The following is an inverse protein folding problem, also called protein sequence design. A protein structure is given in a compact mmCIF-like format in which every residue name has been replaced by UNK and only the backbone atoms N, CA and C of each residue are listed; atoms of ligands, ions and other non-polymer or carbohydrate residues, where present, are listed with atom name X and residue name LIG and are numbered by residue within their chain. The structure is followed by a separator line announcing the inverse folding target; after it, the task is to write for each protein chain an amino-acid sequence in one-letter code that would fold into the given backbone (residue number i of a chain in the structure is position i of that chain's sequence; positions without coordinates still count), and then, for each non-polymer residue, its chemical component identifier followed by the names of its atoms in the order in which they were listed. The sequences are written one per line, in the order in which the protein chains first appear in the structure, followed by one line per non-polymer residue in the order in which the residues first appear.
data_IF_461451805834
#
_entry.id   IF_461451805834
#
_cell.length_a   1.000
_cell.length_b   1.000
_cell.length_c   1.000
_cell.angle_alpha   90.00
_cell.angle_beta   90.00
_cell.angle_gamma   90.00
#
_symmetry.space_group_name_H-M   'P 1'
#
loop_
_entity.id
_entity.type
_entity.pdbx_description
1 polymer ?
#
# COMPACT_ATOMS: atom_id res chain seq x y z
N UNK A 1 -17.63 2.70 4.72
CA UNK A 1 -16.60 2.38 5.72
C UNK A 1 -16.38 2.07 6.58
N UNK A 2 -16.66 1.02 7.54
CA UNK A 2 -16.64 0.64 9.04
C UNK A 2 -14.71 0.94 9.55
N UNK A 3 -14.07 0.56 9.04
CA UNK A 3 -12.58 0.89 8.79
C UNK A 3 -12.47 1.90 9.63
N UNK A 4 -12.80 3.10 9.45
CA UNK A 4 -12.18 4.61 9.54
C UNK A 4 -12.43 4.99 11.39
N UNK A 5 -13.55 4.13 11.99
CA UNK A 5 -13.81 4.83 13.23
C UNK A 5 -12.68 3.89 14.07
N UNK A 6 -11.88 3.36 13.90
CA UNK A 6 -10.87 2.58 14.74
C UNK A 6 -9.49 2.45 15.06
N UNK A 7 -9.49 3.47 13.76
CA UNK A 7 -7.64 3.29 13.31
C UNK A 7 -7.09 5.25 13.64
N UNK A 8 -5.80 4.65 13.93
CA UNK A 8 -5.25 6.46 14.17
C UNK A 8 -5.25 6.76 12.77
N UNK A 9 -5.55 8.67 12.70
CA UNK A 9 -5.80 8.96 11.45
C UNK A 9 -4.57 9.15 10.46
N UNK A 10 -3.45 8.82 10.64
CA UNK A 10 -2.34 8.31 9.75
C UNK A 10 -2.62 7.30 8.89
N UNK A 11 -3.01 5.97 10.20
CA UNK A 11 -3.50 4.66 9.05
C UNK A 11 -4.55 5.27 8.14
N UNK A 12 -5.69 6.11 8.80
CA UNK A 12 -6.26 6.20 8.01
C UNK A 12 -6.26 6.85 6.92
N UNK A 13 -5.31 8.29 6.63
CA UNK A 13 -4.54 9.13 5.76
C UNK A 13 -4.07 7.67 4.52
N UNK A 14 -3.00 6.73 5.09
CA UNK A 14 -2.52 6.06 3.93
C UNK A 14 -3.69 5.24 3.63
N UNK A 15 -4.75 4.23 3.73
CA UNK A 15 -5.50 3.87 3.17
C UNK A 15 -6.48 4.57 2.57
N UNK A 16 -6.73 5.46 2.96
CA UNK A 16 -7.68 6.56 2.02
C UNK A 16 -7.09 7.23 0.85
N UNK A 17 -5.75 7.27 0.71
CA UNK A 17 -4.77 7.30 -0.33
C UNK A 17 -4.54 6.27 -1.52
N UNK A 18 -4.38 4.94 -0.73
CA UNK A 18 -4.32 4.08 -1.58
C UNK A 18 -5.72 3.74 -2.36
N UNK A 19 -7.08 3.72 -1.77
CA UNK A 19 -8.11 3.66 -1.97
C UNK A 19 -8.39 4.91 -2.96
N UNK A 20 -7.91 5.86 -3.10
CA UNK A 20 -8.01 6.99 -4.24
C UNK A 20 -7.35 6.94 -5.27
N UNK A 21 -6.43 6.30 -5.19
CA UNK A 21 -5.70 6.76 -6.18
C UNK A 21 -4.69 7.63 -6.17
N UNK A 22 -4.61 8.29 -5.16
CA UNK A 22 -3.94 10.21 -5.00
C UNK A 22 -2.59 9.73 -4.28
N UNK A 23 -2.07 8.43 -4.42
CA UNK A 23 -0.68 8.24 -3.94
C UNK A 23 0.29 8.83 -4.76
N UNK A 24 1.34 8.80 -4.28
CA UNK A 24 3.04 9.08 -5.47
C UNK A 24 3.69 8.43 -5.75
N UNK A 25 2.54 7.62 -6.08
CA UNK A 25 2.83 6.28 -7.85
C UNK A 25 2.87 6.87 -8.84
N UNK A 26 4.01 6.49 -9.80
CA UNK A 26 3.64 6.92 -11.09
C UNK A 26 2.60 7.29 -12.19
N UNK A 27 1.74 6.39 -12.17
CA UNK A 27 0.70 6.91 -13.15
C UNK A 27 -0.06 7.51 -11.91
N UNK A 28 -0.20 8.10 -11.10
CA UNK A 28 -1.19 9.48 -10.14
C UNK A 28 0.06 10.66 -10.90
N UNK A 29 1.35 10.67 -10.39
CA UNK A 29 2.23 11.73 -10.43
C UNK A 29 2.03 11.74 -12.46
N UNK A 30 1.97 10.87 -13.53
CA UNK A 30 1.84 11.57 -14.35
C UNK A 30 0.18 11.77 -14.90
N UNK A 31 -0.71 11.66 -13.87
CA UNK A 31 -1.66 12.23 -14.11
C UNK A 31 -2.22 14.09 -13.92
N UNK A 32 -1.08 14.37 -12.70
CA UNK A 32 -0.91 15.60 -12.66
C UNK A 32 0.24 16.22 -13.17
N UNK A 33 0.85 15.61 -14.07
CA UNK A 33 2.47 16.15 -15.15
C UNK A 33 3.16 16.02 -14.50
N UNK A 34 3.49 15.79 -13.46
CA UNK A 34 5.03 15.41 -12.66
C UNK A 34 5.72 15.00 -13.15
N UNK A 35 5.30 13.81 -13.74
CA UNK A 35 6.54 12.81 -14.82
C UNK A 35 5.78 12.76 -16.02
N UNK A 36 6.90 12.65 -16.56
CA UNK A 36 6.65 12.16 -18.48
C UNK A 36 5.99 10.94 -18.76
N UNK A 37 6.07 9.60 -18.17
CA UNK A 37 5.83 8.55 -18.06
C UNK A 37 5.17 7.78 -16.90
N UNK A 38 3.61 6.93 -16.70
CA UNK A 38 3.49 6.22 -15.58
C UNK A 38 4.07 5.30 -15.52
N UNK A 39 5.73 4.59 -15.97
CA UNK A 39 5.78 3.67 -15.74
C UNK A 39 6.88 3.50 -14.27
N UNK A 40 6.75 1.96 -14.02
CA UNK A 40 7.44 1.36 -12.96
C UNK A 40 8.97 1.46 -13.12
N UNK A 41 9.84 2.08 -11.88
CA UNK A 41 11.18 2.01 -13.01
C UNK A 41 11.85 0.72 -12.72
N UNK A 42 11.23 -0.10 -12.12
CA UNK A 42 12.23 -1.83 -11.81
C UNK A 42 11.46 -2.59 -12.94
N UNK A 43 10.25 -2.51 -13.95
CA UNK A 43 9.89 -3.50 -14.50
C UNK A 43 8.89 -2.89 -15.36
N UNK A 44 9.10 -1.35 -15.90
CA UNK A 44 8.17 -0.77 -17.21
C UNK A 44 6.93 -0.93 -17.17
N UNK A 45 6.20 -1.54 -16.04
CA UNK A 45 4.98 -1.39 -16.38
C UNK A 45 4.32 -0.20 -15.63
N UNK A 46 2.82 0.18 -16.01
CA UNK A 46 2.24 1.20 -15.34
C UNK A 46 2.09 1.20 -13.84
N UNK A 47 3.08 1.94 -12.98
CA UNK A 47 2.64 2.00 -11.78
C UNK A 47 1.34 2.40 -11.18
N UNK A 48 1.26 1.74 -10.53
CA UNK A 48 -0.74 1.84 -10.06
C UNK A 48 -0.62 1.26 -9.11
N UNK A 49 -1.52 1.28 -8.11
CA UNK A 49 -2.44 1.00 -6.56
C UNK A 49 -1.99 -0.85 -6.73
N UNK A 50 -2.75 -1.14 -7.49
CA UNK A 50 -2.58 -2.95 -7.93
C UNK A 50 -1.29 -3.34 -8.09
N UNK A 51 -0.52 -2.35 -9.15
CA UNK A 51 0.97 -3.14 -9.67
C UNK A 51 1.56 -2.88 -8.22
N UNK A 52 1.66 -2.20 -7.67
CA UNK A 52 2.41 -1.78 -6.86
C UNK A 52 2.10 -2.89 -5.68
N UNK A 53 0.99 -3.16 -4.82
CA UNK A 53 0.33 -4.46 -4.06
C UNK A 53 0.80 -5.53 -4.21
N UNK A 54 0.72 -6.06 -5.93
CA UNK A 54 0.01 -7.57 -6.15
C UNK A 54 1.48 -7.91 -7.10
N UNK A 55 2.02 -7.03 -7.86
CA UNK A 55 2.62 -7.73 -9.21
C UNK A 55 4.29 -6.98 -9.43
N UNK A 56 4.70 -6.27 -8.54
CA UNK A 56 5.73 -5.25 -9.02
C UNK A 56 7.06 -6.44 -8.49
N UNK A 57 7.89 -6.96 -9.99
CA UNK A 57 9.09 -7.94 -9.06
C UNK A 57 10.19 -7.50 -7.65
N UNK A 58 9.81 -5.92 -8.19
CA UNK A 58 10.84 -5.19 -6.97
C UNK A 58 10.41 -5.61 -5.60
N UNK A 59 9.13 -5.52 -5.46
CA UNK A 59 8.43 -5.50 -3.96
C UNK A 59 8.42 -7.10 -3.74
N UNK A 60 9.15 -8.36 -4.57
CA UNK A 60 8.64 -9.83 -4.54
C UNK A 60 8.78 -10.13 -2.82
N UNK A 61 9.86 -9.71 -2.21
CA UNK A 61 10.19 -10.23 -0.88
C UNK A 61 9.34 -10.32 0.44
N UNK A 62 8.63 -8.57 0.13
CA UNK A 62 7.85 -7.90 1.11
C UNK A 62 6.48 -8.47 0.92
N UNK A 63 5.85 -8.70 -0.75
CA UNK A 63 4.70 -9.46 -0.35
C UNK A 63 4.86 -10.79 -0.29
N UNK A 64 6.01 -11.56 -0.25
CA UNK A 64 5.82 -12.91 -0.07
C UNK A 64 5.72 -12.93 1.47
N UNK A 65 6.32 -12.40 2.49
CA UNK A 65 5.65 -11.83 3.76
C UNK A 65 4.23 -11.41 3.84
N UNK A 66 4.28 -10.16 3.43
CA UNK A 66 2.29 -10.03 3.24
C UNK A 66 1.61 -11.26 2.90
N UNK A 67 1.88 -11.90 2.14
CA UNK A 67 1.40 -13.56 1.37
C UNK A 67 1.33 -14.32 2.55
N UNK A 68 2.46 -14.58 3.48
CA UNK A 68 2.51 -15.52 4.38
C UNK A 68 1.77 -15.02 5.70
N UNK A 69 1.11 -13.85 6.06
CA UNK A 69 0.41 -13.11 6.61
C UNK A 69 -0.89 -13.30 6.92
N UNK A 70 -1.35 -12.89 5.35
CA UNK A 70 -3.07 -12.88 4.49
C UNK A 70 -3.53 -13.71 4.10
N UNK A 71 -2.26 -14.92 3.73
CA UNK A 71 -2.43 -15.80 3.04
C UNK A 71 -3.05 -15.71 1.42
N UNK A 72 -4.26 -16.76 1.19
CA UNK A 72 -4.64 -16.62 -0.41
C UNK A 72 -5.30 -14.76 -0.47
N UNK A 73 -5.65 -14.09 0.33
CA UNK A 73 -6.25 -12.60 0.51
C UNK A 73 -5.36 -11.74 0.19
N UNK A 74 -4.21 -12.03 0.43
CA UNK A 74 -3.55 -11.12 -0.27
C UNK A 74 -2.73 -10.58 -1.43
N UNK A 75 -3.68 -11.22 -2.14
CA UNK A 75 -3.28 -10.90 -3.64
C UNK A 75 -4.72 -10.09 -4.38
N UNK A 76 -5.82 -9.72 -3.29
CA UNK A 76 -7.13 -8.79 -3.59
C UNK A 76 -6.66 -6.99 -3.03
N UNK A 77 -6.60 -6.43 -3.93
CA UNK A 77 -6.37 -5.27 -3.81
C UNK A 77 -7.63 -4.72 -2.48
N UNK A 78 -8.63 -4.85 -3.34
CA UNK A 78 -10.26 -4.69 -2.19
C UNK A 78 -9.74 -5.06 -0.66
N UNK A 79 -9.29 -6.59 -0.50
CA UNK A 79 -9.31 -7.10 0.57
C UNK A 79 -8.62 -6.15 1.26
N UNK A 80 -6.58 -5.83 0.85
CA UNK A 80 -6.21 -5.40 1.61
C UNK A 80 -5.90 -3.94 2.03
N UNK A 81 -7.52 -3.12 0.76
CA UNK A 81 -7.64 -1.46 1.76
C UNK A 81 -8.88 -1.69 2.22
N UNK A 82 -9.57 -2.51 2.57
CA UNK A 82 -10.67 -2.78 3.24
C UNK A 82 -11.25 -3.92 4.47
N UNK A 83 -10.15 -4.01 4.89
CA UNK A 83 -10.07 -5.57 5.76
C UNK A 83 -9.57 -5.02 7.20
N UNK A 84 -10.05 -4.83 8.20
CA UNK A 84 -9.39 -4.62 9.47
C UNK A 84 -8.05 -5.37 9.57
N UNK A 85 -8.26 -6.32 8.98
CA UNK A 85 -6.74 -7.58 9.28
C UNK A 85 -5.79 -7.92 8.83
N UNK A 86 -6.12 -6.91 7.63
CA UNK A 86 -5.45 -6.18 6.26
C UNK A 86 -4.15 -4.84 6.85
N UNK A 87 -4.79 -3.95 7.83
CA UNK A 87 -3.97 -3.03 7.83
C UNK A 87 -2.79 -2.95 8.15
N UNK A 88 -2.90 -3.89 9.53
CA UNK A 88 -1.31 -3.85 10.02
C UNK A 88 -0.31 -4.66 9.18
N UNK A 89 -1.04 -5.53 8.53
CA UNK A 89 0.22 -6.27 7.16
C UNK A 89 0.77 -5.15 6.47
N UNK A 90 -0.33 -4.46 5.44
CA UNK A 90 -0.26 -3.53 4.57
C UNK A 90 0.48 -2.55 5.00
N UNK A 91 0.71 -1.97 6.01
CA UNK A 91 1.27 -1.16 6.71
C UNK A 91 2.74 -1.26 6.73
N UNK A 92 3.01 -2.75 7.60
CA UNK A 92 4.62 -2.98 7.66
C UNK A 92 4.98 -3.40 6.24
N UNK A 93 4.45 -3.64 5.20
CA UNK A 93 4.43 -3.92 3.50
C UNK A 93 4.86 -2.58 3.27
N UNK A 94 4.21 -1.57 3.08
CA UNK A 94 4.43 -0.15 2.59
C UNK A 94 6.03 0.93 3.25
N UNK A 95 6.02 -0.01 4.63
CA UNK A 95 7.45 0.80 5.41
C UNK A 95 8.57 0.35 4.90
N UNK A 96 8.14 -1.74 4.80
CA UNK A 96 9.58 -2.30 3.97
C UNK A 96 9.78 -1.90 2.82
N UNK A 97 8.90 -1.65 1.81
CA UNK A 97 9.51 -1.38 0.54
C UNK A 97 9.97 -0.09 0.63
N UNK A 98 10.05 1.24 1.33
CA UNK A 98 10.21 2.36 1.52
C UNK A 98 10.13 3.48 0.77
N UNK A 99 8.50 2.93 -0.24
CA UNK A 99 8.43 3.42 -1.58
C UNK A 99 7.50 4.80 -1.06
N UNK A 100 6.94 4.86 -0.35
CA UNK A 100 6.27 5.92 0.20
C UNK A 100 6.72 6.81 0.90
N UNK A 101 8.16 6.34 2.04
CA UNK A 101 8.34 6.99 2.79
C UNK A 101 8.61 8.47 2.84
N UNK A 102 8.90 8.83 1.98
CA UNK A 102 9.17 10.61 1.12
C UNK A 102 7.46 11.38 1.82
N UNK A 103 6.63 10.67 1.52
CA UNK A 103 4.73 11.03 1.89
C UNK A 103 4.46 11.17 3.39
N UNK A 104 4.88 9.52 4.02
CA UNK A 104 4.21 9.31 4.88
C UNK A 104 5.11 8.93 6.23
N UNK A 105 6.19 9.09 6.14
CA UNK A 105 7.62 8.40 7.05
C UNK A 105 7.01 7.41 7.26
N UNK A 106 7.75 6.68 8.37
CA UNK A 106 7.39 5.57 8.54
C UNK A 106 6.28 5.12 9.58
N UNK A 107 5.70 4.43 9.17
CA UNK A 107 3.98 4.10 9.29
C UNK A 107 4.27 2.98 10.74
N UNK A 108 4.44 3.11 12.01
CA UNK A 108 4.10 2.22 12.46
C UNK A 108 2.93 1.55 12.41
N UNK A 109 2.92 0.02 12.34
CA UNK A 109 1.56 -0.82 13.06
C UNK A 109 0.83 -0.40 13.81
N UNK A 110 -0.54 -0.90 14.47
CA UNK A 110 -1.35 -0.22 15.26
C UNK A 110 -0.37 -1.80 16.28
N UNK A 111 -0.40 -1.67 17.41
CA UNK A 111 0.01 -2.45 18.58
C UNK A 111 -0.89 -3.41 19.11
N UNK A 112 -0.99 -4.56 18.28
CA UNK A 112 -1.97 -5.40 19.03
C UNK A 112 -2.37 -5.53 20.43
N UNK A 113 -3.42 -4.98 20.31
CA UNK A 113 -4.47 -5.40 21.51
C UNK A 113 -4.83 -6.40 22.04
N UNK A 114 -4.26 -7.40 22.32
CA UNK A 114 -4.68 -8.79 22.33
C UNK A 114 -5.26 -9.20 23.61
N UNK A 115 -6.69 -9.30 23.06
CA UNK A 115 -7.72 -9.10 23.76
C UNK A 115 -8.50 -10.94 23.49
#
# INVERSE_FOLDING_TARGET
LKLVSSLPKWHISLIFWLCTTHITLNKHLHCIKKIALPLCPYCEKIEMVEHYLTSCPQYACERHVLRNTLGRSAGSVSFLLTQPKAINPLIIFVNSTGHLKETFGNVHPKSDETA
#
